data_IF_667264059163
#
_entry.id   IF_667264059163
#
_cell.length_a   1.000
_cell.length_b   1.000
_cell.length_c   1.000
_cell.angle_alpha   90.00
_cell.angle_beta   90.00
_cell.angle_gamma   90.00
#
_symmetry.space_group_name_H-M   'P 1'
#
loop_
_entity.id
_entity.type
_entity.pdbx_description
1 polymer ?
#
# COMPACT_ATOMS: atom_id res chain seq x y z
N UNK A 1 14.55 -0.59 -8.57
CA UNK A 1 13.27 -0.80 -8.20
C UNK A 1 13.47 -1.38 -6.26
N UNK A 2 12.88 -0.31 -5.51
CA UNK A 2 13.74 -0.34 -4.56
C UNK A 2 12.53 -0.15 -3.04
N UNK A 3 12.36 -1.28 -2.45
CA UNK A 3 11.05 -1.27 -1.50
C UNK A 3 11.49 -1.07 -0.28
N UNK A 4 10.98 0.23 0.29
CA UNK A 4 11.43 0.61 1.94
C UNK A 4 10.40 0.38 2.92
N UNK A 5 10.76 -0.67 4.04
CA UNK A 5 9.90 0.01 5.49
C UNK A 5 10.62 0.76 6.54
N UNK A 6 9.74 1.69 6.68
CA UNK A 6 10.08 2.27 8.02
C UNK A 6 10.72 1.59 9.12
N UNK A 7 11.88 1.62 9.75
CA UNK A 7 12.36 0.96 10.59
C UNK A 7 12.09 0.72 11.90
N UNK A 8 10.66 1.60 12.02
CA UNK A 8 9.87 1.62 13.29
C UNK A 8 8.52 0.88 13.45
N UNK A 9 8.75 -0.13 11.82
CA UNK A 9 7.95 -0.93 11.87
C UNK A 9 7.71 -2.09 12.68
N UNK A 10 7.22 -2.67 13.36
CA UNK A 10 7.25 -4.02 13.97
C UNK A 10 7.80 -5.00 12.92
N UNK A 11 8.54 -5.90 13.12
CA UNK A 11 8.71 -7.28 11.90
C UNK A 11 7.64 -7.67 11.41
N UNK A 12 6.58 -7.96 12.23
CA UNK A 12 5.56 -9.04 12.13
C UNK A 12 4.74 -8.07 10.61
N UNK A 13 4.33 -6.81 11.22
CA UNK A 13 3.90 -5.72 9.92
C UNK A 13 4.51 -5.51 9.01
N UNK A 14 6.31 -5.52 9.27
CA UNK A 14 7.04 -5.55 7.81
C UNK A 14 6.99 -7.02 7.04
N UNK A 15 6.69 -8.34 7.86
CA UNK A 15 6.40 -9.12 6.87
C UNK A 15 5.21 -9.47 6.23
N UNK A 16 4.05 -8.98 6.68
CA UNK A 16 2.75 -8.56 6.38
C UNK A 16 2.85 -7.58 4.99
N UNK A 17 3.47 -6.31 5.02
CA UNK A 17 3.87 -5.67 4.00
C UNK A 17 4.69 -6.07 2.99
N UNK A 18 5.68 -6.88 3.19
CA UNK A 18 6.43 -7.55 2.44
C UNK A 18 5.31 -8.72 1.31
N UNK A 19 4.58 -9.22 2.04
CA UNK A 19 3.26 -10.22 1.49
C UNK A 19 2.59 -9.82 0.63
N UNK A 20 2.11 -8.18 0.67
CA UNK A 20 1.61 -7.96 -0.16
C UNK A 20 2.38 -6.74 -0.95
N UNK A 21 3.39 -6.74 -0.44
CA UNK A 21 3.97 -6.01 -2.04
C UNK A 21 4.40 -7.44 -3.25
N UNK A 22 4.98 -8.34 -2.71
CA UNK A 22 4.99 -9.43 -3.76
C UNK A 22 3.62 -9.98 -4.31
N UNK A 23 2.48 -10.56 -3.81
CA UNK A 23 1.20 -10.32 -4.53
C UNK A 23 0.71 -9.39 -5.18
N UNK A 24 1.56 -8.18 -5.26
CA UNK A 24 0.87 -7.08 -6.26
C UNK A 24 2.25 -6.99 -7.29
N UNK A 25 3.44 -7.30 -7.01
CA UNK A 25 5.11 -7.23 -7.27
C UNK A 25 5.36 -7.70 -8.56
N UNK A 26 4.96 -9.30 -8.91
CA UNK A 26 4.68 -9.88 -10.08
C UNK A 26 4.66 -9.56 -11.00
N UNK A 27 3.59 -7.75 -10.75
CA UNK A 27 2.84 -7.59 -12.08
C UNK A 27 3.08 -6.12 -12.35
N UNK A 28 4.27 -5.09 -11.42
CA UNK A 28 4.41 -3.90 -11.55
C UNK A 28 5.81 -3.43 -10.40
N UNK A 29 6.89 -2.83 -10.91
CA UNK A 29 8.05 -3.09 -10.65
C UNK A 29 8.45 -1.43 -10.21
N UNK A 30 7.37 -0.26 -9.40
CA UNK A 30 7.71 0.62 -8.86
C UNK A 30 8.34 0.45 -7.57
N UNK A 31 9.35 1.97 -7.42
CA UNK A 31 9.85 2.12 -6.13
C UNK A 31 9.17 2.72 -5.32
N UNK A 32 8.41 2.10 -3.51
CA UNK A 32 7.63 2.20 -3.19
C UNK A 32 8.47 2.64 -1.77
N UNK A 33 7.81 3.46 -0.89
CA UNK A 33 7.89 3.59 0.99
C UNK A 33 6.75 3.23 1.61
N UNK A 34 6.54 2.23 2.48
CA UNK A 34 5.16 2.03 2.79
C UNK A 34 5.63 2.75 4.72
N UNK A 35 4.82 3.58 5.49
CA UNK A 35 5.11 4.21 6.45
C UNK A 35 3.91 3.84 7.62
N UNK A 36 3.59 4.40 8.97
CA UNK A 36 2.20 4.43 9.75
C UNK A 36 2.71 5.94 9.89
N UNK A 37 1.10 6.38 9.76
CA UNK A 37 0.81 7.67 10.42
C UNK A 37 -0.55 7.71 11.26
N UNK A 38 -0.28 8.16 12.07
CA UNK A 38 -1.63 8.84 12.91
C UNK A 38 -2.66 9.71 11.79
N UNK A 39 -3.69 9.32 11.94
CA UNK A 39 -4.50 9.94 11.05
C UNK A 39 -5.49 10.37 12.21
N UNK A 40 -5.29 10.92 13.22
CA UNK A 40 -6.13 11.66 14.29
C UNK A 40 -7.68 12.77 13.71
N UNK A 41 -8.36 11.98 13.72
CA UNK A 41 -9.38 12.41 13.37
C UNK A 41 -9.94 11.86 12.11
N UNK A 42 -9.83 11.34 11.10
CA UNK A 42 -9.72 10.85 9.97
C UNK A 42 -10.16 9.46 9.51
N UNK A 43 -11.04 9.22 9.16
CA UNK A 43 -12.09 7.52 8.67
C UNK A 43 -11.25 6.70 7.91
N UNK A 44 -9.72 7.51 7.24
CA UNK A 44 -9.11 6.60 6.18
C UNK A 44 -7.64 5.15 6.84
N UNK A 45 -8.17 4.46 6.79
CA UNK A 45 -6.96 2.79 7.48
C UNK A 45 -6.03 3.39 6.36
N UNK A 46 -5.46 4.04 5.29
CA UNK A 46 -4.24 4.32 4.73
C UNK A 46 -4.61 5.29 3.64
N UNK A 47 -3.05 5.48 2.57
CA UNK A 47 -3.40 6.25 1.84
C UNK A 47 -2.05 5.89 0.70
N UNK A 48 -2.42 6.09 -0.47
CA UNK A 48 -1.28 6.30 -1.89
C UNK A 48 -1.20 7.49 -1.92
N UNK A 49 0.26 7.88 -2.00
CA UNK A 49 0.78 9.45 -2.79
C UNK A 49 1.65 9.04 -3.97
N UNK A 50 1.60 10.09 -5.23
CA UNK A 50 2.42 9.73 -5.89
C UNK A 50 3.84 10.72 -5.64
N UNK A 51 4.73 10.58 -5.85
CA UNK A 51 5.69 11.76 -5.11
C UNK A 51 6.50 12.39 -6.58
N UNK A 52 6.81 10.86 -7.54
CA UNK A 52 7.04 11.19 -8.77
C UNK A 52 6.59 9.99 -9.77
N UNK A 53 7.05 10.16 -11.54
CA UNK A 53 6.80 9.35 -12.26
C UNK A 53 6.70 7.88 -11.77
N UNK A 54 7.46 7.37 -10.73
CA UNK A 54 8.17 5.93 -10.89
C UNK A 54 8.90 5.88 -8.92
N UNK A 55 7.80 6.83 -8.40
CA UNK A 55 7.70 6.87 -6.81
C UNK A 55 6.31 7.22 -5.87
N UNK A 56 6.43 6.02 -5.13
CA UNK A 56 4.89 6.23 -4.55
C UNK A 56 5.42 6.08 -2.94
N UNK A 57 4.32 7.03 -2.20
CA UNK A 57 4.51 7.16 -0.58
C UNK A 57 3.14 5.75 -0.26
N UNK A 58 3.04 5.65 0.48
CA UNK A 58 2.01 4.03 1.11
C UNK A 58 2.19 4.25 2.83
N UNK A 59 1.06 5.21 3.19
CA UNK A 59 0.77 5.54 4.36
C UNK A 59 -0.44 5.14 5.33
N UNK A 60 -0.16 3.80 6.12
CA UNK A 60 -1.05 3.61 6.84
C UNK A 60 -1.88 3.91 8.09
N UNK A 61 -2.51 4.02 8.53
CA UNK A 61 -3.14 4.38 9.94
C UNK A 61 -2.48 3.45 11.39
N UNK A 62 -1.91 3.78 12.04
CA UNK A 62 -1.15 3.19 12.91
C UNK A 62 -2.12 2.43 14.18
N UNK A 63 -3.52 3.02 13.92
CA UNK A 63 -4.47 2.39 14.78
C UNK A 63 -5.22 1.17 14.58
N UNK A 64 -4.25 0.87 13.31
CA UNK A 64 -4.84 -0.55 12.52
C UNK A 64 -3.98 -1.37 13.58
N UNK A 65 -4.14 -2.45 14.64
CA UNK A 65 -3.46 -3.82 15.61
C UNK A 65 -3.56 -5.16 14.46
N UNK A 66 -4.31 -5.32 13.95
CA UNK A 66 -4.68 -6.18 13.45
C UNK A 66 -3.98 -6.95 12.20
N UNK A 67 -3.19 -7.86 12.14
CA UNK A 67 -2.29 -8.34 11.06
C UNK A 67 -2.61 -7.96 9.91
N UNK A 68 -3.90 -8.95 9.53
CA UNK A 68 -5.38 -8.76 8.43
C UNK A 68 -5.40 -7.87 7.90
N UNK A 69 -5.66 -6.99 8.75
CA UNK A 69 -6.86 -5.99 8.44
C UNK A 69 -5.23 -4.47 7.91
N UNK A 70 -4.15 -4.77 8.26
CA UNK A 70 -3.06 -4.22 7.72
C UNK A 70 -3.00 -4.78 5.94
N UNK A 71 -2.47 -6.15 6.13
CA UNK A 71 -2.40 -6.54 4.91
C UNK A 71 -3.33 -6.28 3.60
N UNK A 72 -4.63 -6.21 4.22
CA UNK A 72 -5.91 -5.83 3.38
C UNK A 72 -5.44 -4.29 3.20
N UNK A 73 -4.86 -3.62 3.73
CA UNK A 73 -4.74 -2.08 3.65
C UNK A 73 -3.53 -1.77 2.91
N UNK A 74 -2.75 -2.61 2.99
CA UNK A 74 -1.47 -2.60 1.88
C UNK A 74 -1.58 -2.63 0.75
N UNK A 75 -2.54 -3.73 0.49
CA UNK A 75 -2.52 -4.39 -0.72
C UNK A 75 -3.15 -3.56 -1.42
N UNK A 76 -4.05 -2.76 -0.89
CA UNK A 76 -5.59 -1.45 -1.23
C UNK A 76 -4.73 -0.42 -1.80
N UNK A 77 -3.71 -0.03 -1.40
CA UNK A 77 -3.10 0.99 -1.43
C UNK A 77 -1.55 0.25 -2.50
N UNK A 78 -1.55 -0.27 -2.60
CA UNK A 78 -0.48 -0.81 -3.46
C UNK A 78 -1.11 -0.58 -4.65
N UNK A 79 -2.41 -1.31 -4.61
CA UNK A 79 -3.24 -1.54 -6.58
C UNK A 79 -3.68 0.32 -6.53
N UNK A 80 -3.62 1.18 -5.97
CA UNK A 80 -3.13 2.41 -6.18
C UNK A 80 -2.31 3.16 -7.43
N UNK A 81 -0.81 2.32 -6.69
CA UNK A 81 0.73 2.63 -7.27
C UNK A 81 0.59 2.69 -9.05
N UNK A 82 -0.19 1.94 -9.40
CA UNK A 82 -0.26 1.31 -11.04
C UNK A 82 -0.44 2.57 -11.68
N UNK A 83 0.24 2.93 -12.37
CA UNK A 83 0.09 4.30 -13.66
C UNK A 83 -1.04 4.34 -14.03
N UNK A 84 -1.71 3.46 -14.43
CA UNK A 84 -3.05 3.30 -15.24
C UNK A 84 -4.62 2.97 -14.41
N UNK A 85 -4.08 3.12 -12.79
CA UNK A 85 -4.90 2.85 -12.01
C UNK A 85 -5.23 4.89 -11.32
N UNK A 86 -3.59 5.04 -10.94
CA UNK A 86 -3.46 5.78 -10.04
C UNK A 86 -4.33 7.11 -10.41
N UNK A 87 -4.87 7.74 -9.35
CA UNK A 87 -6.04 8.93 -9.51
C UNK A 87 -7.34 8.23 -9.57
N UNK A 88 -7.96 7.08 -10.66
CA UNK A 88 -8.76 6.69 -10.54
C UNK A 88 -9.81 6.05 -9.45
N UNK A 89 -10.87 5.99 -9.24
CA UNK A 89 -11.56 5.03 -7.72
C UNK A 89 -11.01 3.76 -7.77
N UNK A 90 -12.25 3.14 -7.32
CA UNK A 90 -11.81 1.68 -7.34
C UNK A 90 -13.20 1.07 -8.49
N UNK A 91 -12.65 1.23 -9.63
CA UNK A 91 -13.30 1.06 -10.46
C UNK A 91 -12.32 0.62 -11.53
N UNK A 92 -12.90 -0.43 -12.88
CA UNK A 92 -11.90 -0.76 -13.99
C UNK A 92 -10.89 -1.45 -13.20
N UNK A 93 -9.71 -1.20 -13.93
CA UNK A 93 -8.13 -1.62 -13.44
C UNK A 93 -8.20 -2.01 -12.25
N UNK A 94 -8.96 -1.46 -11.19
CA UNK A 94 -8.25 -1.44 -10.06
C UNK A 94 -9.25 -2.74 -9.50
N UNK A 95 -10.83 -3.18 -9.75
CA UNK A 95 -11.34 -3.73 -9.07
C UNK A 95 -11.30 -5.18 -9.60
N UNK A 96 -10.84 -5.22 -10.86
CA UNK A 96 -10.21 -6.50 -11.86
C UNK A 96 -8.79 -6.78 -11.16
N UNK A 97 -8.08 -5.89 -10.89
CA UNK A 97 -6.77 -6.44 -9.99
C UNK A 97 -6.59 -7.02 -8.25
N UNK A 98 -7.79 -6.44 -7.74
CA UNK A 98 -8.16 -6.57 -6.56
C UNK A 98 -9.29 -8.07 -6.82
N UNK A 99 -9.81 -8.91 -7.57
CA UNK A 99 -10.21 -9.83 -7.56
C UNK A 99 -9.31 -11.35 -8.04
N UNK A 100 -7.66 -10.37 -8.45
CA UNK A 100 -6.70 -11.48 -8.84
C UNK A 100 -6.17 -11.54 -7.41
N UNK A 101 -5.60 -10.84 -6.40
CA UNK A 101 -4.87 -10.68 -5.39
C UNK A 101 -5.34 -10.68 -4.53
#
# INVERSE_FOLDING_TARGET
MSFHIDKSIPKQVADVMREGYKKVDDLWPISQTISFVSNRGRTRNGYCKKISKDFYTIAINRDIVNPQDILEVVVHELLHSYPDIFGQGHKGEWKRRAEIV
#
